data_IF_905272795547
#
_entry.id   IF_905272795547
#
_cell.length_a   1.000
_cell.length_b   1.000
_cell.length_c   1.000
_cell.angle_alpha   90.00
_cell.angle_beta   90.00
_cell.angle_gamma   90.00
#
_symmetry.space_group_name_H-M   'P 1'
#
loop_
_entity.id
_entity.type
_entity.pdbx_description
1 polymer ?
#
# COMPACT_ATOMS: atom_id res chain seq x y z
N UNK A 1 2.53 4.05 20.14
CA UNK A 1 3.43 4.88 18.71
C UNK A 1 3.69 3.89 17.53
N UNK A 2 3.81 4.33 16.48
CA UNK A 2 3.82 3.86 15.33
C UNK A 2 5.25 3.54 15.02
N UNK A 3 5.32 2.38 14.66
CA UNK A 3 7.15 2.02 13.91
C UNK A 3 7.04 2.34 12.49
N UNK A 4 8.08 2.93 11.42
CA UNK A 4 7.78 2.44 10.60
C UNK A 4 9.10 1.61 9.98
N UNK A 5 8.64 1.14 8.69
CA UNK A 5 10.13 0.14 7.88
C UNK A 5 9.31 0.71 7.15
N UNK A 6 10.41 1.55 6.23
CA UNK A 6 10.56 1.54 5.03
C UNK A 6 11.46 0.91 3.66
N UNK A 7 11.39 0.18 2.66
CA UNK A 7 11.41 -0.83 1.46
C UNK A 7 11.55 0.25 0.41
N UNK A 8 12.47 -0.24 -0.64
CA UNK A 8 12.62 0.70 -1.57
C UNK A 8 12.20 -0.54 -2.72
N UNK A 9 11.31 -0.45 -3.70
CA UNK A 9 11.32 -2.10 -4.18
C UNK A 9 11.07 -1.33 -5.98
N UNK A 10 11.14 -2.37 -6.99
CA UNK A 10 11.12 -2.25 -8.31
C UNK A 10 11.92 -0.98 -9.06
N UNK A 11 11.43 -0.82 -10.31
CA UNK A 11 12.61 -0.34 -11.22
C UNK A 11 12.17 1.02 -11.07
N UNK A 12 11.11 1.36 -10.38
CA UNK A 12 10.85 2.89 -10.36
C UNK A 12 11.05 3.62 -9.22
N UNK A 13 11.55 2.16 -7.97
CA UNK A 13 12.57 3.02 -7.03
C UNK A 13 11.39 3.10 -6.27
N UNK A 14 10.03 2.93 -5.86
CA UNK A 14 8.88 3.42 -4.85
C UNK A 14 9.35 2.86 -3.54
N UNK A 15 8.36 4.25 -2.53
CA UNK A 15 9.00 3.59 -1.19
C UNK A 15 7.51 2.49 -0.78
N UNK A 16 7.74 1.42 -0.25
CA UNK A 16 6.54 0.87 0.41
C UNK A 16 7.02 1.19 1.71
N UNK A 17 5.59 1.44 2.74
CA UNK A 17 5.90 1.59 4.20
C UNK A 17 5.01 0.40 4.70
N UNK A 18 6.12 -0.31 5.69
CA UNK A 18 5.03 -1.41 6.47
C UNK A 18 5.29 -0.01 7.61
N UNK A 19 3.70 0.14 8.45
CA UNK A 19 3.63 0.57 9.84
C UNK A 19 2.81 -0.39 10.83
N UNK A 20 4.02 -0.48 11.90
CA UNK A 20 3.14 -1.24 13.11
C UNK A 20 3.67 -0.76 14.21
N UNK A 21 2.95 -1.28 15.49
CA UNK A 21 3.22 -0.99 16.55
C UNK A 21 3.08 -2.08 17.83
N UNK A 22 3.10 -1.49 18.73
CA UNK A 22 3.59 -2.83 20.10
C UNK A 22 2.69 -3.94 20.06
N UNK A 23 1.60 -3.80 19.65
CA UNK A 23 0.62 -5.28 19.32
C UNK A 23 1.21 -6.14 18.32
N UNK A 24 2.01 -6.16 17.72
CA UNK A 24 2.58 -6.71 16.30
C UNK A 24 0.88 -6.59 15.16
N UNK A 25 0.22 -5.75 15.16
CA UNK A 25 -0.71 -5.36 13.93
C UNK A 25 0.07 -4.63 13.10
N UNK A 26 0.02 -4.91 11.75
CA UNK A 26 0.60 -3.99 10.83
C UNK A 26 -0.12 -3.42 9.75
N UNK A 27 -0.16 -2.18 9.27
CA UNK A 27 -0.62 -2.26 8.06
C UNK A 27 0.84 -1.46 6.73
N UNK A 28 0.30 -2.02 5.36
CA UNK A 28 1.31 -1.95 4.43
C UNK A 28 0.61 -0.87 3.61
N UNK A 29 1.56 0.26 3.12
CA UNK A 29 0.86 1.14 2.26
C UNK A 29 1.91 0.63 0.93
N UNK A 30 1.36 0.55 -0.13
CA UNK A 30 2.27 1.19 -1.61
C UNK A 30 3.15 -0.16 -1.90
N UNK A 31 2.08 -1.07 -2.12
CA UNK A 31 3.26 -2.43 -1.99
C UNK A 31 3.60 -2.27 -3.14
N UNK A 32 4.76 -2.44 -3.58
CA UNK A 32 5.89 -1.98 -5.48
C UNK A 32 6.33 -3.05 -4.96
N UNK A 33 6.66 -4.35 -4.94
CA UNK A 33 7.24 -5.72 -5.15
C UNK A 33 6.71 -6.25 -6.37
N UNK A 34 8.28 -6.31 -7.25
CA UNK A 34 7.88 -6.77 -8.80
C UNK A 34 8.57 -8.35 -9.34
N UNK A 35 9.39 -8.52 -8.01
CA UNK A 35 10.00 -10.23 -8.17
C UNK A 35 10.10 -10.62 -6.59
N UNK A 36 10.64 -11.83 -7.25
CA UNK A 36 10.56 -13.03 -6.16
C UNK A 36 11.42 -12.39 -4.57
N UNK A 37 12.63 -11.63 -5.15
CA UNK A 37 13.67 -11.30 -4.13
C UNK A 37 12.96 -10.36 -3.51
N UNK A 38 12.15 -9.12 -4.11
CA UNK A 38 11.23 -8.04 -2.84
C UNK A 38 10.22 -8.85 -2.00
N UNK A 39 9.83 -9.79 -2.48
CA UNK A 39 8.77 -10.30 -1.85
C UNK A 39 8.89 -11.22 -0.54
N UNK A 40 10.65 -11.60 -1.49
CA UNK A 40 11.08 -12.41 0.18
C UNK A 40 11.55 -11.95 0.95
N UNK A 41 12.57 -10.18 0.58
CA UNK A 41 12.44 -8.91 1.68
C UNK A 41 11.39 -8.57 3.01
N UNK A 42 10.18 -8.57 2.05
CA UNK A 42 9.06 -8.01 2.96
C UNK A 42 8.65 -8.67 3.45
N UNK A 43 8.48 -9.95 3.36
CA UNK A 43 8.13 -11.46 4.29
C UNK A 43 8.88 -11.76 5.03
N UNK A 44 10.15 -12.16 4.80
CA UNK A 44 11.12 -12.00 5.76
C UNK A 44 11.06 -11.29 7.13
N UNK A 45 10.97 -9.92 6.89
CA UNK A 45 10.74 -8.60 7.74
C UNK A 45 9.46 -8.70 8.85
N UNK A 46 8.53 -9.36 8.03
CA UNK A 46 6.93 -9.71 8.80
C UNK A 46 6.76 -10.71 9.75
N UNK A 47 7.62 -11.72 8.79
CA UNK A 47 8.17 -12.89 9.96
C UNK A 47 8.72 -12.72 11.16
N UNK A 48 10.24 -12.21 10.78
CA UNK A 48 11.02 -12.09 11.70
C UNK A 48 10.32 -10.90 13.14
N UNK A 49 9.48 -10.25 12.52
CA UNK A 49 9.32 -9.41 13.93
C UNK A 49 7.73 -9.81 14.46
N UNK A 50 7.66 -10.67 13.71
CA UNK A 50 5.78 -11.76 14.66
C UNK A 50 4.85 -10.26 14.09
N UNK A 51 4.83 -9.96 13.03
CA UNK A 51 3.75 -8.58 12.35
C UNK A 51 2.69 -9.96 12.23
N UNK A 52 1.21 -9.44 12.36
CA UNK A 52 0.35 -9.78 11.65
C UNK A 52 -0.74 -8.73 10.98
N UNK A 53 -0.38 -8.61 9.36
CA UNK A 53 -0.47 -7.46 8.26
C UNK A 53 -2.02 -7.70 8.41
N UNK A 54 -2.87 -6.53 8.75
CA UNK A 54 -4.05 -6.30 8.84
C UNK A 54 -4.53 -5.67 7.43
N UNK A 55 -3.92 -4.85 6.95
CA UNK A 55 -4.59 -4.17 5.71
C UNK A 55 -3.74 -3.84 4.88
N UNK A 56 -3.91 -4.18 3.64
CA UNK A 56 -2.92 -3.13 2.07
C UNK A 56 -3.99 -1.88 1.89
N UNK A 57 -3.12 -0.51 1.57
CA UNK A 57 -2.99 0.30 1.93
C UNK A 57 -2.50 0.78 0.70
N UNK A 58 -3.27 1.67 -0.16
CA UNK A 58 -2.93 2.49 -1.66
C UNK A 58 -2.93 4.08 -1.31
N UNK A 59 -2.13 4.81 -1.66
CA UNK A 59 -2.17 6.40 -1.74
C UNK A 59 -2.96 6.58 -2.44
N UNK A 60 -2.34 5.93 -3.97
CA UNK A 60 -2.65 6.09 -5.60
C UNK A 60 -2.91 4.60 -6.14
N UNK A 61 -3.37 4.48 -7.27
CA UNK A 61 -2.83 2.88 -8.29
C UNK A 61 -2.20 3.32 -9.14
N UNK A 62 -1.01 4.24 -9.50
CA UNK A 62 -0.43 4.22 -10.19
C UNK A 62 0.54 2.93 -9.81
N UNK A 63 0.81 1.99 -11.26
CA UNK A 63 1.42 0.95 -11.38
C UNK A 63 2.77 0.70 -10.38
N UNK A 64 3.63 1.51 -10.51
CA UNK A 64 4.25 0.92 -9.51
C UNK A 64 4.24 1.20 -8.20
N UNK A 65 2.99 1.61 -7.13
CA UNK A 65 2.52 1.56 -6.37
C UNK A 65 2.00 0.39 -5.89
N UNK A 66 1.16 -0.38 -7.15
CA UNK A 66 0.63 -1.65 -6.71
C UNK A 66 1.15 -3.20 -7.49
N UNK A 67 2.29 -3.34 -7.77
CA UNK A 67 3.19 -4.11 -8.45
C UNK A 67 3.06 -5.66 -7.33
N UNK A 68 2.86 -5.15 -6.23
CA UNK A 68 2.87 -5.94 -4.92
C UNK A 68 1.75 -6.83 -4.52
N UNK A 69 0.14 -5.94 -5.20
CA UNK A 69 -0.91 -6.22 -4.31
C UNK A 69 -1.19 -7.82 -4.47
N UNK A 70 -0.63 -8.23 -5.21
CA UNK A 70 -1.61 -9.60 -5.61
C UNK A 70 -0.54 -10.31 -5.08
N UNK A 71 0.28 -10.51 -4.63
CA UNK A 71 1.66 -11.43 -3.80
C UNK A 71 0.82 -10.98 -2.43
N UNK A 72 0.75 -10.15 -2.18
CA UNK A 72 -0.15 -9.88 -0.96
C UNK A 72 -1.50 -10.49 -0.75
N UNK A 73 -2.86 -10.29 -1.54
CA UNK A 73 -3.73 -10.66 -1.82
C UNK A 73 -3.60 -12.40 -1.30
N UNK A 74 -2.51 -13.21 -2.14
CA UNK A 74 -2.45 -14.50 -2.57
C UNK A 74 -1.56 -14.76 -1.09
N UNK A 75 -0.84 -14.25 -0.53
CA UNK A 75 0.04 -14.76 0.90
C UNK A 75 -0.98 -14.28 2.30
N UNK A 76 -1.64 -13.16 2.24
CA UNK A 76 -2.15 -13.07 3.77
C UNK A 76 -3.67 -12.22 3.65
N UNK A 77 -4.22 -13.25 2.15
CA UNK A 77 -5.42 -13.07 2.41
C UNK A 77 -6.22 -11.49 2.11
N UNK A 78 -5.71 -10.76 2.00
CA UNK A 78 -5.96 -9.03 2.15
C UNK A 78 -6.08 -8.32 0.61
N UNK A 79 -7.17 -7.54 0.11
CA UNK A 79 -7.21 -6.82 -1.20
C UNK A 79 -6.35 -5.47 -0.82
N UNK A 80 -6.62 -4.61 -1.97
CA UNK A 80 -6.09 -3.16 -1.93
C UNK A 80 -7.23 -2.36 -1.58
N UNK A 81 -6.78 -1.34 -0.90
CA UNK A 81 -8.19 -0.24 -0.04
C UNK A 81 -7.28 1.33 -0.81
N UNK A 82 -7.80 1.95 -1.67
CA UNK A 82 -7.84 3.48 -2.01
C UNK A 82 -9.18 3.86 -2.30
N UNK A 83 -8.52 5.17 -2.50
CA UNK A 83 -9.66 6.35 -3.04
C UNK A 83 -10.63 5.53 -4.07
N UNK A 84 -11.74 5.98 -4.20
CA UNK A 84 -12.98 5.64 -5.80
C UNK A 84 -12.30 6.14 -6.65
N UNK A 85 -11.86 7.27 -6.76
CA UNK A 85 -11.71 8.18 -8.19
C UNK A 85 -10.53 7.61 -8.78
N UNK A 86 -9.11 7.13 -7.74
CA UNK A 86 -8.82 6.32 -8.89
C UNK A 86 -8.50 5.32 -9.58
N UNK A 87 -9.62 4.12 -8.79
CA UNK A 87 -10.40 2.97 -9.35
C UNK A 87 -11.31 3.84 -10.66
N UNK A 88 -12.17 4.67 -10.60
CA UNK A 88 -12.53 4.68 -11.88
C UNK A 88 -11.92 5.84 -12.37
N UNK A 89 -11.01 6.37 -12.98
CA UNK A 89 -10.58 7.50 -13.41
C UNK A 89 -8.94 6.71 -14.23
N UNK A 90 -8.23 6.44 -12.96
CA UNK A 90 -6.82 5.83 -13.48
C UNK A 90 -7.14 4.20 -14.59
N UNK A 91 -5.95 4.39 -15.31
CA UNK A 91 -6.14 2.96 -16.18
C UNK A 91 -6.14 1.82 -15.16
N UNK A 92 -6.59 0.29 -15.53
CA UNK A 92 -5.75 -0.44 -14.91
C UNK A 92 -4.15 -0.57 -14.76
N UNK A 93 -3.68 -1.33 -13.63
CA UNK A 93 -2.35 -1.38 -13.22
C UNK A 93 -2.13 -2.61 -14.91
N UNK A 94 -2.90 -3.66 -15.03
CA UNK A 94 -2.07 -4.16 -16.25
C UNK A 94 -2.30 -3.54 -17.71
N UNK A 95 -3.22 -2.38 -18.14
CA UNK A 95 -2.91 -1.74 -18.70
C UNK A 95 -1.86 -0.39 -18.56
N UNK A 96 -1.91 -0.32 -17.69
CA UNK A 96 -0.57 0.71 -17.33
C UNK A 96 0.59 -0.16 -17.32
N UNK A 97 0.93 -1.30 -16.94
CA UNK A 97 2.11 -2.31 -17.76
C UNK A 97 2.19 -2.03 -18.96
N UNK A 98 1.17 -2.66 -19.50
CA UNK A 98 1.24 -2.82 -21.01
C UNK A 98 1.71 -1.43 -21.69
N UNK A 99 1.64 -0.40 -21.24
CA UNK A 99 2.41 1.09 -21.69
C UNK A 99 3.51 0.94 -21.59
N UNK A 100 4.08 0.68 -20.63
CA UNK A 100 5.34 0.35 -20.14
C UNK A 100 6.27 -0.51 -20.70
N UNK A 101 5.52 -1.58 -21.42
CA UNK A 101 6.38 -2.92 -21.80
C UNK A 101 6.81 -3.52 -20.86
N UNK A 102 6.24 -3.63 -20.30
CA UNK A 102 6.24 -4.83 -18.76
C UNK A 102 5.09 -5.58 -18.38
N UNK A 103 5.56 -6.54 -17.77
CA UNK A 103 4.40 -8.00 -17.30
C UNK A 103 4.56 -8.11 -15.83
N UNK A 104 3.26 -7.98 -15.57
CA UNK A 104 3.17 -8.33 -14.32
C UNK A 104 2.90 -9.79 -14.17
N UNK A 105 3.24 -9.68 -12.55
CA UNK A 105 3.24 -10.92 -11.71
C UNK A 105 1.71 -11.33 -11.22
N UNK A 106 1.11 -11.86 -11.93
CA UNK A 106 -0.41 -11.85 -11.84
C UNK A 106 -1.35 -10.63 -11.83
N UNK A 107 -2.94 -10.76 -11.51
CA UNK A 107 -3.21 -9.50 -11.55
C UNK A 107 -3.49 -8.54 -10.36
N UNK A 108 -3.21 -7.57 -10.62
CA UNK A 108 -3.61 -6.50 -9.54
C UNK A 108 -4.91 -7.13 -8.66
N UNK A 109 -4.91 -6.71 -7.33
CA UNK A 109 -6.14 -6.90 -6.39
C UNK A 109 -7.14 -6.21 -6.92
N UNK A 110 -8.08 -6.52 -6.91
CA UNK A 110 -9.47 -5.89 -6.66
C UNK A 110 -10.05 -4.99 -5.52
N UNK A 111 -9.83 -3.60 -5.90
CA UNK A 111 -10.09 -2.46 -4.92
C UNK A 111 -11.96 -2.79 -4.03
N UNK A 112 -11.87 -3.41 -3.18
CA UNK A 112 -12.96 -3.80 -2.58
C UNK A 112 -13.49 -3.10 -1.45
N UNK A 113 -12.44 -2.00 -0.88
CA UNK A 113 -13.52 -0.80 0.27
C UNK A 113 -12.40 0.28 -0.08
N UNK A 114 -13.57 1.16 -0.41
CA UNK A 114 -13.01 2.06 -1.58
C UNK A 114 -12.47 3.15 0.39
N UNK A 115 -11.40 3.61 0.43
CA UNK A 115 -11.40 4.78 1.47
C UNK A 115 -12.15 6.19 1.44
N UNK A 116 -12.62 6.51 2.12
CA UNK A 116 -13.49 8.13 2.35
C UNK A 116 -12.62 9.06 2.87
N UNK A 117 -12.74 10.34 2.57
CA UNK A 117 -11.81 11.47 3.27
C UNK A 117 -12.00 11.41 4.72
N UNK A 118 -11.09 11.78 5.36
CA UNK A 118 -11.49 11.33 6.92
C UNK A 118 -11.42 9.99 7.90
N UNK A 119 -11.70 9.11 6.97
CA UNK A 119 -11.89 7.75 7.45
C UNK A 119 -10.54 7.45 8.20
N UNK A 120 -11.01 6.79 9.60
CA UNK A 120 -9.90 6.58 10.65
C UNK A 120 -9.78 4.89 10.04
N UNK A 121 -8.15 5.01 10.19
CA UNK A 121 -7.52 3.47 9.58
C UNK A 121 -6.97 2.74 10.67
N UNK A 122 -7.83 2.14 11.71
CA UNK A 122 -7.15 1.41 12.94
C UNK A 122 -6.19 -0.27 13.24
N UNK A 123 -4.94 -0.07 13.46
CA UNK A 123 -4.08 -1.42 13.32
C UNK A 123 -3.52 -1.29 14.86
N UNK A 124 -4.12 -2.43 16.01
CA UNK A 124 -3.76 -2.60 17.43
C UNK A 124 -4.02 -1.44 18.18
N UNK A 125 -2.90 -0.44 18.74
CA UNK A 125 -3.88 0.73 19.23
C UNK A 125 -3.55 1.67 18.67
N UNK A 126 -3.24 1.60 17.35
CA UNK A 126 -2.71 2.83 16.45
C UNK A 126 -3.76 3.42 15.88
N UNK A 127 -3.94 4.31 15.15
CA UNK A 127 -4.77 4.84 14.43
C UNK A 127 -3.98 5.97 12.82
N UNK A 128 -4.57 5.51 12.18
CA UNK A 128 -4.39 6.64 10.34
C UNK A 128 -5.48 7.38 10.31
N UNK A 129 -5.48 8.50 9.62
CA UNK A 129 -6.48 9.22 9.28
C UNK A 129 -6.37 9.44 7.85
N UNK A 130 -7.29 9.71 7.01
CA UNK A 130 -6.63 9.57 5.42
C UNK A 130 -7.04 11.13 4.99
N UNK A 131 -6.37 11.76 4.08
CA UNK A 131 -7.15 12.86 3.32
C UNK A 131 -6.80 12.97 2.05
N UNK A 132 -7.57 13.33 1.58
CA UNK A 132 -7.83 13.25 0.03
C UNK A 132 -6.58 14.71 -0.91
N UNK A 133 -5.79 13.92 -1.47
CA UNK A 133 -5.08 15.45 -1.98
C UNK A 133 -4.87 15.10 -3.22
N UNK A 134 -6.01 15.63 -4.38
CA UNK A 134 -5.80 15.01 -5.81
C UNK A 134 -4.63 15.75 -6.08
N UNK A 135 -3.87 15.77 -7.50
CA UNK A 135 -3.11 16.18 -7.66
C UNK A 135 -2.45 15.01 -9.07
N UNK A 136 -1.20 14.54 -8.34
CA UNK A 136 -0.71 13.44 -8.47
C UNK A 136 -1.35 12.28 -9.48
N UNK A 137 -2.37 12.15 -8.72
CA UNK A 137 -3.55 11.39 -9.59
C UNK A 137 -5.15 11.60 -8.76
N UNK A 138 -6.48 11.41 -9.71
CA UNK A 138 -7.45 11.69 -8.86
C UNK A 138 -8.10 11.71 -7.67
N UNK A 139 -7.35 10.43 -6.96
CA UNK A 139 -7.49 9.74 -5.80
C UNK A 139 -6.27 9.55 -5.04
N UNK A 140 -5.56 10.72 -5.04
CA UNK A 140 -4.56 10.63 -3.90
C UNK A 140 -4.74 11.29 -2.44
N UNK A 141 -3.99 9.77 -1.94
CA UNK A 141 -4.46 10.10 -0.25
C UNK A 141 -3.05 10.11 0.14
N UNK A 142 -3.14 10.78 1.33
CA UNK A 142 -2.43 11.39 2.65
C UNK A 142 -3.08 10.28 3.69
N UNK A 143 -1.94 9.37 4.24
CA UNK A 143 -1.96 8.81 5.39
C UNK A 143 -1.55 9.02 6.72
N UNK A 144 -1.94 9.80 8.02
CA UNK A 144 -1.15 10.29 8.84
C UNK A 144 -1.98 9.86 10.02
N UNK A 145 -1.03 10.00 11.51
CA UNK A 145 -1.49 10.14 12.58
C UNK A 145 -0.52 10.64 13.02
N UNK A 146 -1.41 11.70 14.14
CA UNK A 146 -1.21 12.78 14.77
C UNK A 146 -0.37 12.40 15.74
N UNK A 147 -0.40 11.60 17.06
CA UNK A 147 -0.03 10.91 17.90
C UNK A 147 1.28 10.70 17.40
N UNK A 148 1.88 9.76 16.40
CA UNK A 148 2.97 9.63 15.75
C UNK A 148 3.48 10.25 15.08
N UNK A 149 3.32 11.73 15.08
CA UNK A 149 3.47 12.82 14.26
C UNK A 149 4.05 12.38 12.68
N UNK A 150 3.48 11.54 12.29
CA UNK A 150 4.06 10.72 10.63
C UNK A 150 2.97 10.96 10.15
N UNK A 151 3.50 11.31 8.63
CA UNK A 151 2.29 11.32 7.48
C UNK A 151 3.43 10.85 6.25
N UNK A 152 1.92 9.64 5.55
CA UNK A 152 2.63 8.91 3.98
C UNK A 152 1.75 9.71 3.27
N UNK A 153 2.64 10.51 2.13
CA UNK A 153 2.94 11.37 1.53
C UNK A 153 2.44 10.61 0.09
N UNK A 154 2.83 9.20 -0.23
CA UNK A 154 2.73 8.76 -1.37
C UNK A 154 4.00 9.54 -2.82
N UNK A 155 3.19 10.02 -3.27
CA UNK A 155 4.04 10.92 -4.22
C UNK A 155 3.80 12.69 -4.27
#
# INVERSE_FOLDING_TARGET
MIHVKRFEFNYFSVNTYLLYDKTGEAVLIDCGCMNQREEEELKAFIDENKLTLKRLLCTHLHLDHVFGNSFITQTYGLEPEAHRADTELLPSAEEQAKAFGLSMKGKSGQVNHFITVGEAIHFGESTLTSLHVPGHSPGSLVFYSEESNLAITGD
#
